data_IF_211368126608
#
_entry.id   IF_211368126608
#
_cell.length_a   1.000
_cell.length_b   1.000
_cell.length_c   1.000
_cell.angle_alpha   90.00
_cell.angle_beta   90.00
_cell.angle_gamma   90.00
#
_symmetry.space_group_name_H-M   'P 1'
#
loop_
_entity.id
_entity.type
_entity.pdbx_description
1 polymer ?
#
# COMPACT_ATOMS: atom_id res chain seq x y z
N UNK A 1 -11.27 -15.39 -13.00
CA UNK A 1 -9.85 -14.67 -12.25
C UNK A 1 -9.68 -15.10 -11.24
N UNK A 2 -8.13 -15.73 -11.13
CA UNK A 2 -7.36 -16.17 -10.25
C UNK A 2 -7.17 -15.58 -9.45
N UNK A 3 -7.37 -15.68 -8.12
CA UNK A 3 -7.34 -14.95 -6.83
C UNK A 3 -5.71 -14.28 -6.24
N UNK A 4 -4.98 -15.25 -6.50
CA UNK A 4 -3.71 -15.70 -5.88
C UNK A 4 -2.92 -14.24 -6.70
N UNK A 5 -3.50 -13.74 -7.90
CA UNK A 5 -2.52 -12.58 -8.00
C UNK A 5 -2.73 -11.28 -7.45
N UNK A 6 -3.37 -11.09 -6.83
CA UNK A 6 -4.12 -9.81 -6.72
C UNK A 6 -2.85 -9.48 -5.32
N UNK A 7 -2.53 -8.12 -5.32
CA UNK A 7 -1.42 -7.52 -4.44
C UNK A 7 -2.57 -7.63 -2.72
N UNK A 8 -1.64 -7.83 -2.01
CA UNK A 8 -1.65 -8.19 -0.59
C UNK A 8 -1.95 -6.88 0.52
N UNK A 9 -0.85 -5.86 0.17
CA UNK A 9 -0.77 -4.24 1.17
C UNK A 9 -1.12 -3.20 0.21
N UNK A 10 -1.48 -2.28 0.78
CA UNK A 10 -1.47 -0.81 -0.02
C UNK A 10 -0.01 -0.07 1.08
N UNK A 11 0.40 0.49 0.08
CA UNK A 11 1.85 1.24 0.82
C UNK A 11 1.50 2.86 0.15
N UNK A 12 1.50 3.99 1.19
CA UNK A 12 2.02 5.37 0.58
C UNK A 12 2.62 5.90 0.62
N UNK A 13 3.37 6.49 -0.44
CA UNK A 13 4.39 6.86 -1.02
C UNK A 13 4.61 8.28 -0.96
N UNK A 14 5.12 9.03 -0.65
CA UNK A 14 5.10 10.45 -1.35
C UNK A 14 6.32 10.71 -2.90
N UNK A 15 5.49 10.81 -3.60
CA UNK A 15 5.93 12.25 -4.85
C UNK A 15 5.93 13.39 -4.87
N UNK A 16 7.19 14.21 -4.93
CA UNK A 16 6.97 15.20 -4.79
C UNK A 16 6.38 15.38 -3.52
N UNK A 17 5.08 16.73 -4.28
CA UNK A 17 4.09 16.94 -3.18
C UNK A 17 2.67 16.48 -2.97
N UNK A 18 2.80 15.06 -3.54
CA UNK A 18 1.67 14.46 -3.96
C UNK A 18 1.96 12.79 -2.69
N UNK A 19 1.10 12.35 -2.16
CA UNK A 19 0.99 10.97 -1.56
C UNK A 19 -0.17 9.87 -2.75
N UNK A 20 0.82 9.09 -2.98
CA UNK A 20 -0.02 7.99 -3.67
C UNK A 20 -0.20 6.55 -3.35
N UNK A 21 -1.06 6.53 -3.25
CA UNK A 21 -1.04 4.28 -2.93
C UNK A 21 -0.44 4.10 -4.17
N UNK A 22 0.41 3.19 -3.25
CA UNK A 22 0.80 1.69 -4.22
C UNK A 22 0.26 0.48 -3.57
N UNK A 23 0.08 -0.45 -4.46
CA UNK A 23 -0.54 -2.14 -4.01
C UNK A 23 0.24 -2.83 -4.58
N UNK A 24 0.60 -3.46 -3.05
CA UNK A 24 2.01 -4.49 -3.16
C UNK A 24 1.82 -6.08 -3.07
N UNK A 25 2.67 -6.83 -3.78
CA UNK A 25 2.65 -8.15 -3.62
C UNK A 25 2.93 -8.56 -2.07
N UNK A 26 3.58 -7.59 -1.39
CA UNK A 26 4.09 -7.94 -0.39
C UNK A 26 3.18 -8.48 0.53
N UNK A 27 2.89 -8.85 1.42
CA UNK A 27 2.03 -9.07 2.93
C UNK A 27 2.91 -8.05 4.02
N UNK A 28 1.69 -7.55 4.83
CA UNK A 28 2.06 -6.12 4.97
C UNK A 28 2.89 -6.21 6.08
N UNK A 29 3.22 -7.83 7.43
CA UNK A 29 4.09 -7.91 8.57
C UNK A 29 5.72 -7.99 7.89
N UNK A 30 5.82 -8.12 6.45
CA UNK A 30 7.23 -8.17 5.42
C UNK A 30 7.33 -6.37 5.69
N UNK A 31 6.51 -5.49 4.83
CA UNK A 31 6.95 -4.42 5.04
C UNK A 31 7.01 -4.02 5.97
N UNK A 32 6.48 -4.09 7.34
CA UNK A 32 6.55 -3.64 8.50
C UNK A 32 7.88 -4.06 8.98
N UNK A 33 8.44 -5.38 8.52
CA UNK A 33 9.59 -5.59 9.14
C UNK A 33 10.57 -4.87 8.65
N UNK A 34 10.77 -4.87 6.92
CA UNK A 34 11.45 -4.25 6.39
C UNK A 34 11.58 -2.34 6.26
N UNK A 35 10.26 -1.87 6.79
CA UNK A 35 10.78 -0.40 7.49
C UNK A 35 11.44 -0.36 8.63
N UNK A 36 11.47 -1.09 9.76
CA UNK A 36 11.75 -1.45 11.08
C UNK A 36 13.49 -1.69 11.08
N UNK A 37 13.82 -2.29 9.91
CA UNK A 37 15.55 -2.51 9.75
C UNK A 37 16.14 -1.95 8.62
N UNK A 38 15.75 -0.99 8.07
CA UNK A 38 16.58 -0.19 6.91
C UNK A 38 16.75 1.30 7.47
N UNK A 39 17.48 2.26 6.84
CA UNK A 39 18.00 3.52 7.09
C UNK A 39 17.46 3.97 6.27
N UNK A 40 16.80 5.77 6.79
CA UNK A 40 16.16 6.39 6.33
C UNK A 40 16.29 6.88 4.80
N UNK A 41 17.49 6.87 4.45
CA UNK A 41 18.24 6.84 3.14
C UNK A 41 18.29 5.55 1.96
N UNK A 42 17.75 4.56 2.68
CA UNK A 42 17.54 3.23 2.13
C UNK A 42 16.49 3.28 0.74
N UNK A 43 16.93 2.08 -0.35
CA UNK A 43 15.87 1.75 -1.34
C UNK A 43 15.10 0.91 -0.58
N UNK A 44 13.96 0.92 -0.85
CA UNK A 44 13.10 -0.44 -0.39
C UNK A 44 11.91 -0.63 -1.64
N UNK A 45 12.15 -2.18 -2.06
CA UNK A 45 11.93 -2.70 -3.23
C UNK A 45 10.69 -3.71 -2.82
N UNK A 46 9.38 -3.00 -3.96
CA UNK A 46 8.10 -3.63 -3.72
C UNK A 46 7.61 -3.91 -5.30
N UNK A 47 7.21 -5.49 -4.86
CA UNK A 47 6.85 -5.42 -6.17
C UNK A 47 4.87 -4.82 -6.36
N UNK A 48 5.21 -3.96 -7.31
CA UNK A 48 4.40 -3.02 -7.50
C UNK A 48 2.99 -3.37 -8.74
N UNK A 49 1.60 -3.72 -7.90
CA UNK A 49 0.76 -3.60 -9.11
C UNK A 49 0.49 -2.50 -10.11
N UNK A 50 0.62 -2.56 -11.66
CA UNK A 50 0.21 -1.50 -12.37
C UNK A 50 -0.60 -1.78 -13.38
N UNK A 51 -1.61 -1.11 -14.02
CA UNK A 51 -2.00 -1.20 -15.23
C UNK A 51 -1.01 -0.34 -15.90
N UNK A 52 -0.74 -1.31 -16.92
CA UNK A 52 -0.13 -0.75 -18.23
C UNK A 52 -0.95 -0.27 -19.12
N UNK A 53 -1.29 0.78 -19.29
CA UNK A 53 -1.60 1.74 -20.37
C UNK A 53 -1.36 1.48 -21.73
N UNK A 54 -2.45 1.27 -22.97
CA UNK A 54 -1.57 0.57 -23.96
C UNK A 54 -1.92 1.78 -24.68
N UNK A 55 -2.04 2.96 -24.02
CA UNK A 55 -1.89 4.10 -25.27
C UNK A 55 -0.62 5.30 -24.63
N UNK A 56 -0.34 4.85 -23.50
CA UNK A 56 0.79 5.96 -22.69
C UNK A 56 2.14 4.83 -22.19
N UNK A 57 3.56 5.32 -22.50
CA UNK A 57 4.48 4.66 -21.63
C UNK A 57 4.42 4.87 -20.02
N UNK A 58 3.64 5.24 -19.73
CA UNK A 58 3.63 5.59 -18.49
C UNK A 58 2.61 4.08 -17.79
N UNK A 59 3.17 3.80 -16.44
CA UNK A 59 2.69 2.86 -15.29
C UNK A 59 2.06 3.19 -14.34
N UNK A 60 0.58 2.81 -14.10
CA UNK A 60 -0.23 4.05 -13.30
C UNK A 60 -0.69 2.80 -12.31
N UNK A 61 -0.18 2.88 -10.81
CA UNK A 61 -0.50 1.95 -9.80
C UNK A 61 -2.08 2.09 -9.52
N UNK A 62 -2.04 0.65 -9.78
CA UNK A 62 -3.66 -0.04 -10.14
C UNK A 62 -3.44 -1.57 -9.28
N UNK A 63 -4.77 -2.08 -8.94
CA UNK A 63 -5.19 -3.75 -8.68
C UNK A 63 -6.48 -3.79 -9.07
N UNK A 64 -6.97 -3.34 -9.91
CA UNK A 64 -8.48 -3.99 -10.03
C UNK A 64 -8.12 -4.96 -11.37
N UNK A 65 -8.14 -4.90 -12.52
CA UNK A 65 -8.27 -5.65 -14.10
C UNK A 65 -7.13 -5.63 -14.90
N UNK A 66 -5.85 -6.56 -14.80
CA UNK A 66 -5.07 -6.66 -16.40
C UNK A 66 -4.34 -5.76 -15.38
N UNK A 67 -3.73 -6.38 -13.90
CA UNK A 67 -2.50 -5.93 -13.69
C UNK A 67 -1.34 -7.00 -13.85
N UNK A 68 0.26 -5.88 -13.86
CA UNK A 68 1.32 -6.65 -14.07
C UNK A 68 2.11 -5.64 -12.90
N UNK A 69 3.02 -6.77 -12.41
CA UNK A 69 3.86 -6.18 -10.81
C UNK A 69 4.80 -5.57 -11.43
N UNK A 70 5.46 -4.64 -11.16
CA UNK A 70 6.61 -4.08 -11.70
C UNK A 70 7.72 -3.86 -10.35
N UNK A 71 8.71 -3.82 -10.34
CA UNK A 71 9.78 -3.92 -9.46
C UNK A 71 9.62 -2.09 -9.24
N UNK A 72 9.47 -1.28 -8.06
CA UNK A 72 9.72 -0.09 -7.91
C UNK A 72 10.33 0.19 -6.83
N UNK A 73 11.50 0.58 -6.90
CA UNK A 73 12.68 1.42 -5.49
C UNK A 73 12.20 2.67 -5.08
N UNK A 74 11.69 2.67 -4.19
CA UNK A 74 11.20 3.30 -3.44
C UNK A 74 12.09 3.83 -2.16
N UNK A 75 12.40 5.28 -1.82
CA UNK A 75 13.59 5.69 -0.46
C UNK A 75 12.57 5.42 0.60
N UNK A 76 13.03 4.86 1.85
CA UNK A 76 12.33 4.52 2.80
C UNK A 76 11.56 6.04 3.45
N UNK A 77 12.45 7.13 3.32
CA UNK A 77 12.09 8.39 3.81
C UNK A 77 10.25 8.94 2.68
N UNK A 78 10.25 8.16 1.64
CA UNK A 78 8.78 8.88 0.91
C UNK A 78 8.01 7.97 1.38
N UNK A 79 8.37 6.95 2.01
CA UNK A 79 7.12 5.99 2.51
C UNK A 79 6.23 6.93 4.12
N UNK A 80 4.77 7.42 3.88
CA UNK A 80 4.30 8.11 4.62
C UNK A 80 3.58 7.21 5.69
N UNK A 81 3.08 6.04 5.20
CA UNK A 81 3.05 5.03 5.64
C UNK A 81 2.35 3.28 5.11
N UNK A 82 1.62 2.62 5.80
CA UNK A 82 1.03 1.75 4.80
C UNK A 82 -0.22 1.27 5.39
N UNK A 83 -1.23 0.59 5.18
CA UNK A 83 -2.38 0.30 5.63
C UNK A 83 -2.22 -1.30 6.36
N UNK A 84 -2.81 -2.28 7.43
CA UNK A 84 -2.73 -3.15 7.98
C UNK A 84 -4.01 -3.33 8.46
N UNK A 85 -4.64 -4.60 7.57
CA UNK A 85 -5.61 -5.25 7.76
C UNK A 85 -5.93 -6.00 9.07
N UNK A 86 -6.47 -5.36 10.40
CA UNK A 86 -6.56 -5.76 11.49
C UNK A 86 -7.66 -7.21 11.10
N UNK A 87 -7.12 -8.27 11.66
CA UNK A 87 -8.29 -9.33 11.68
C UNK A 87 -9.55 -8.70 12.47
N UNK A 88 -10.56 -9.05 12.12
CA UNK A 88 -12.02 -7.85 12.66
C UNK A 88 -11.81 -9.01 14.47
N UNK A 89 -11.87 -7.88 15.13
CA UNK A 89 -11.96 -7.94 16.39
C UNK A 89 -13.35 -8.40 16.59
N UNK A 90 -13.60 -9.49 17.11
CA UNK A 90 -14.58 -10.28 17.23
C UNK A 90 -15.28 -9.11 18.00
N UNK A 91 -16.62 -8.74 17.77
CA UNK A 91 -17.56 -7.52 17.72
C UNK A 91 -17.56 -8.02 19.10
N UNK A 92 -16.77 -7.83 20.32
CA UNK A 92 -17.19 -7.44 21.44
C UNK A 92 -16.88 -6.17 22.12
N UNK A 93 -18.31 -5.60 21.61
CA UNK A 93 -18.42 -4.38 22.05
C UNK A 93 -17.43 -2.97 21.27
N UNK A 94 -17.99 -1.96 20.83
CA UNK A 94 -19.00 -1.12 20.78
C UNK A 94 -19.38 0.18 19.85
N UNK A 95 -20.97 0.07 20.02
CA UNK A 95 -21.13 1.63 18.96
C UNK A 95 -19.99 2.40 19.00
N UNK A 96 -19.65 2.96 18.19
CA UNK A 96 -18.94 3.96 17.87
C UNK A 96 -20.30 5.49 17.87
N UNK A 97 -20.92 5.06 18.31
CA UNK A 97 -21.84 6.50 19.17
C UNK A 97 -20.86 7.42 20.00
N UNK A 98 -19.94 8.80 19.01
CA UNK A 98 -19.18 9.63 20.54
C UNK A 98 -17.96 9.61 19.35
N UNK A 99 -17.93 10.83 18.75
CA UNK A 99 -17.23 11.14 18.14
C UNK A 99 -18.15 13.11 17.07
N UNK A 100 -18.29 13.99 18.77
CA UNK A 100 -19.19 15.16 18.65
C UNK A 100 -20.46 15.06 17.94
N UNK A 101 -21.50 15.81 17.97
CA UNK A 101 -21.77 16.87 18.84
C UNK A 101 -22.34 17.39 20.32
N UNK A 102 -21.51 17.81 21.00
CA UNK A 102 -21.59 18.30 22.05
C UNK A 102 -22.05 19.20 21.96
N UNK A 103 -23.24 20.23 22.46
CA UNK A 103 -24.05 21.35 22.61
C UNK A 103 -24.79 21.64 21.42
#
# INVERSE_FOLDING_TARGET
MNINNRPHSKVLVSMGIQVIPIYVEEPVDVIENQLKSSHQLDFLIFNVAMLRDNQDLRWTPNCDQEITYVEWHVRKNQIRGFLKRLSPKKAKYSNAQGWGEGE
#
